data_IF_239024215820
#
_entry.id   IF_239024215820
#
_cell.length_a   1.000
_cell.length_b   1.000
_cell.length_c   1.000
_cell.angle_alpha   90.00
_cell.angle_beta   90.00
_cell.angle_gamma   90.00
#
_symmetry.space_group_name_H-M   'P 1'
#
loop_
_entity.id
_entity.type
_entity.pdbx_description
1 polymer ?
#
# COMPACT_ATOMS: atom_id res chain seq x y z
N UNK A 1 50.23 -28.18 32.58
CA UNK A 1 49.17 -28.65 31.15
C UNK A 1 49.62 -27.43 29.88
N UNK A 2 49.71 -27.90 29.06
CA UNK A 2 48.91 -28.47 27.54
C UNK A 2 48.03 -27.71 27.47
N UNK A 3 47.97 -26.79 26.10
CA UNK A 3 47.94 -27.13 25.13
C UNK A 3 47.86 -26.00 23.94
N UNK A 4 47.96 -25.48 22.77
CA UNK A 4 47.45 -25.54 21.67
C UNK A 4 46.89 -23.73 21.37
N UNK A 5 46.98 -22.95 20.46
CA UNK A 5 47.42 -22.86 19.10
C UNK A 5 47.74 -22.08 18.39
N UNK A 6 48.45 -22.16 17.46
CA UNK A 6 48.98 -21.63 16.10
C UNK A 6 48.84 -19.94 15.63
N UNK A 7 50.10 -19.40 15.61
CA UNK A 7 50.78 -18.87 14.41
C UNK A 7 49.84 -18.09 13.40
N UNK A 8 50.85 -17.01 12.84
CA UNK A 8 50.44 -16.00 12.11
C UNK A 8 50.56 -15.69 10.76
N UNK A 9 51.43 -14.58 10.11
CA UNK A 9 50.43 -13.47 9.53
C UNK A 9 50.55 -13.15 7.75
N UNK A 10 49.61 -12.56 7.26
CA UNK A 10 49.27 -12.44 5.61
C UNK A 10 49.19 -10.91 5.77
N UNK A 11 50.59 -10.52 5.32
CA UNK A 11 50.54 -9.09 4.38
C UNK A 11 51.78 -9.25 3.55
N UNK A 12 50.69 -8.55 2.12
CA UNK A 12 52.16 -8.53 0.78
C UNK A 12 51.42 -7.71 0.08
N UNK A 13 51.91 -6.38 -0.50
CA UNK A 13 51.13 -5.45 -0.88
C UNK A 13 51.06 -5.46 -2.69
N UNK A 14 50.25 -4.76 -3.00
CA UNK A 14 50.45 -3.71 -4.47
C UNK A 14 51.05 -3.77 -5.43
N UNK A 15 51.22 -4.49 -6.79
CA UNK A 15 51.13 -3.35 -7.98
C UNK A 15 50.75 -4.12 -9.06
N UNK A 16 49.69 -4.47 -9.83
CA UNK A 16 49.66 -3.31 -11.16
C UNK A 16 50.22 -3.77 -12.19
N UNK A 17 49.70 -3.21 -13.43
CA UNK A 17 49.86 -3.58 -14.92
C UNK A 17 49.15 -4.47 -15.37
N UNK A 18 48.70 -4.18 -16.50
CA UNK A 18 48.01 -5.53 -17.78
C UNK A 18 48.58 -5.80 -18.77
N UNK A 19 48.98 -7.46 -18.83
CA UNK A 19 49.38 -7.88 -19.95
C UNK A 19 48.44 -8.89 -21.31
N UNK A 20 47.70 -8.56 -22.22
CA UNK A 20 47.62 -9.49 -23.34
C UNK A 20 45.99 -10.08 -23.14
N UNK A 21 45.78 -9.95 -24.27
CA UNK A 21 44.61 -10.49 -24.69
C UNK A 21 44.84 -11.95 -25.46
N UNK A 22 43.81 -12.80 -25.49
CA UNK A 22 43.25 -13.45 -26.45
C UNK A 22 43.10 -15.04 -26.26
N UNK A 23 41.84 -15.51 -26.01
CA UNK A 23 40.99 -16.47 -25.97
C UNK A 23 39.36 -16.70 -26.73
N UNK A 24 39.25 -15.62 -27.87
CA UNK A 24 38.75 -17.13 -28.56
C UNK A 24 37.51 -17.62 -28.53
N UNK A 25 36.15 -16.85 -28.88
CA UNK A 25 35.69 -17.17 -29.76
C UNK A 25 35.41 -18.21 -30.70
N UNK A 26 34.90 -19.53 -30.20
CA UNK A 26 34.20 -20.63 -30.81
C UNK A 26 32.72 -21.03 -30.39
N UNK A 27 31.66 -20.39 -31.32
CA UNK A 27 30.83 -21.35 -31.61
C UNK A 27 29.63 -20.37 -32.23
N UNK A 28 29.79 -20.53 -33.45
CA UNK A 28 28.57 -20.03 -34.46
C UNK A 28 28.86 -21.22 -35.51
N UNK A 29 28.08 -21.72 -35.23
CA UNK A 29 27.52 -22.98 -35.88
C UNK A 29 25.67 -23.78 -36.47
N UNK A 30 25.56 -23.62 -37.01
CA UNK A 30 24.23 -24.32 -37.00
C UNK A 30 23.12 -22.98 -37.37
N UNK A 31 22.41 -22.85 -38.38
CA UNK A 31 21.22 -22.51 -38.62
C UNK A 31 20.73 -22.69 -40.41
N UNK A 32 20.34 -24.17 -40.17
CA UNK A 32 19.58 -24.65 -41.84
C UNK A 32 18.49 -24.07 -41.93
N UNK A 33 18.06 -23.08 -42.46
CA UNK A 33 16.65 -23.02 -42.84
C UNK A 33 15.92 -23.83 -43.80
N UNK A 34 14.72 -25.38 -43.11
CA UNK A 34 14.44 -25.48 -43.92
C UNK A 34 13.49 -25.13 -44.58
N UNK A 35 13.33 -24.90 -45.78
CA UNK A 35 12.35 -24.77 -46.53
C UNK A 35 10.82 -25.33 -46.90
N UNK A 36 10.11 -25.13 -45.70
CA UNK A 36 8.72 -25.84 -45.67
C UNK A 36 7.89 -25.71 -46.96
N UNK A 37 7.77 -26.62 -47.80
CA UNK A 37 6.66 -26.59 -48.80
C UNK A 37 5.25 -26.22 -48.14
N UNK A 38 4.42 -25.14 -48.45
CA UNK A 38 2.95 -24.63 -48.30
C UNK A 38 2.61 -25.76 -48.48
N UNK A 39 2.23 -26.50 -47.85
CA UNK A 39 0.98 -27.29 -47.17
C UNK A 39 -0.75 -26.94 -47.36
N UNK A 40 -1.32 -27.14 -47.31
CA UNK A 40 -3.08 -26.72 -47.01
C UNK A 40 -2.97 -26.23 -45.47
N UNK A 41 -2.47 -27.23 -44.92
CA UNK A 41 -2.60 -27.20 -43.35
C UNK A 41 -1.50 -26.45 -42.68
N UNK A 42 -0.31 -25.99 -43.20
CA UNK A 42 0.27 -25.28 -42.89
C UNK A 42 0.11 -23.97 -43.04
N UNK A 43 -1.04 -23.44 -43.73
CA UNK A 43 -1.62 -22.43 -43.94
C UNK A 43 -2.52 -22.01 -42.89
N UNK A 44 -3.29 -22.95 -43.03
CA UNK A 44 -4.50 -22.91 -41.93
C UNK A 44 -4.03 -22.83 -40.02
N UNK A 45 -2.62 -23.25 -40.23
CA UNK A 45 -2.44 -23.11 -39.13
C UNK A 45 -1.54 -22.25 -38.72
N UNK A 46 -0.70 -21.43 -39.70
CA UNK A 46 -0.44 -19.72 -39.78
C UNK A 46 -1.96 -18.62 -39.62
N UNK A 47 -2.90 -19.20 -40.07
CA UNK A 47 -4.26 -18.44 -39.68
C UNK A 47 -4.75 -18.71 -38.21
N UNK A 48 -4.74 -19.54 -38.43
CA UNK A 48 -4.91 -19.55 -36.60
C UNK A 48 -4.04 -18.93 -35.59
N UNK A 49 -2.35 -19.03 -35.85
CA UNK A 49 -1.78 -17.86 -35.25
C UNK A 49 -1.55 -16.87 -35.31
N UNK A 50 -2.41 -16.01 -36.46
CA UNK A 50 -2.53 -15.07 -36.75
C UNK A 50 -4.06 -14.30 -35.83
N UNK A 51 -4.54 -15.00 -36.04
CA UNK A 51 -5.94 -14.53 -35.09
C UNK A 51 -5.87 -14.49 -33.50
N UNK A 52 -5.23 -15.82 -33.37
CA UNK A 52 -4.80 -15.60 -31.43
C UNK A 52 -3.95 -14.90 -31.07
N UNK A 53 -2.87 -14.07 -32.07
CA UNK A 53 -1.86 -13.45 -32.10
C UNK A 53 -2.94 -11.55 -31.46
N UNK A 54 -4.20 -11.88 -32.66
CA UNK A 54 -4.49 -10.04 -32.76
C UNK A 54 -5.60 -10.11 -31.59
N UNK A 55 -6.67 -11.63 -31.05
CA UNK A 55 -7.14 -11.60 -29.60
C UNK A 55 -6.35 -11.35 -28.55
N UNK A 56 -4.90 -11.97 -28.54
CA UNK A 56 -4.21 -11.02 -27.62
C UNK A 56 -3.93 -9.77 -27.49
N UNK A 57 -3.70 -9.14 -28.83
CA UNK A 57 -3.42 -7.85 -28.68
C UNK A 57 -4.91 -7.15 -28.35
N UNK A 58 -5.69 -7.46 -28.53
CA UNK A 58 -7.35 -6.85 -28.26
C UNK A 58 -7.41 -6.67 -26.43
N UNK A 59 -7.03 -8.28 -26.22
CA UNK A 59 -7.43 -8.37 -24.79
C UNK A 59 -6.04 -7.17 -24.19
N UNK A 60 -5.23 -6.91 -24.43
CA UNK A 60 -3.66 -6.23 -23.85
C UNK A 60 -4.52 -4.45 -24.02
N UNK A 61 -5.22 -4.24 -25.38
CA UNK A 61 -5.47 -2.95 -25.33
C UNK A 61 -7.29 -2.55 -24.83
N UNK A 62 -7.60 -3.72 -24.15
CA UNK A 62 -8.94 -3.55 -23.81
C UNK A 62 -9.21 -2.84 -22.58
N UNK A 63 -10.27 -1.91 -22.13
CA UNK A 63 -9.89 -0.63 -21.32
C UNK A 63 -9.91 -1.32 -19.99
N UNK A 64 -9.20 -1.15 -19.14
CA UNK A 64 -9.48 -1.96 -18.01
C UNK A 64 -10.04 -0.93 -17.12
N UNK A 65 -11.72 -1.09 -17.54
CA UNK A 65 -12.54 -0.61 -16.80
C UNK A 65 -13.11 -0.86 -15.35
N UNK A 66 -12.47 0.23 -14.49
CA UNK A 66 -12.10 -0.23 -13.30
C UNK A 66 -13.63 0.61 -12.63
N UNK A 67 -14.74 -0.47 -12.11
CA UNK A 67 -16.05 -0.47 -11.79
C UNK A 67 -16.24 0.65 -10.48
N UNK A 68 -14.80 1.06 -9.78
CA UNK A 68 -14.18 2.32 -9.13
C UNK A 68 -15.98 3.38 -9.35
N UNK A 69 -16.44 2.85 -8.78
CA UNK A 69 -17.36 4.19 -8.07
C UNK A 69 -17.30 5.10 -7.72
N UNK A 70 -17.06 6.51 -8.18
CA UNK A 70 -16.43 7.27 -7.87
C UNK A 70 -16.51 7.44 -6.39
N UNK A 71 -15.60 7.15 -5.84
CA UNK A 71 -15.12 7.42 -4.28
C UNK A 71 -15.11 8.94 -3.83
N UNK A 72 -16.43 9.09 -3.40
CA UNK A 72 -16.65 10.46 -3.06
C UNK A 72 -15.12 11.41 -1.86
N UNK A 73 -14.64 12.48 -2.67
CA UNK A 73 -13.52 13.17 -1.90
C UNK A 73 -13.68 12.82 -0.56
N UNK A 74 -12.08 12.35 0.11
CA UNK A 74 -12.02 12.12 1.23
C UNK A 74 -12.43 13.18 2.06
N UNK A 75 -13.57 12.98 2.90
CA UNK A 75 -14.29 14.14 3.50
C UNK A 75 -13.28 14.79 4.62
N UNK A 76 -13.45 16.18 4.50
CA UNK A 76 -12.26 16.96 4.81
C UNK A 76 -12.59 16.86 6.45
N UNK A 77 -11.70 16.62 7.35
CA UNK A 77 -11.75 16.78 9.00
C UNK A 77 -11.98 18.20 9.25
N UNK A 78 -12.05 19.03 8.33
CA UNK A 78 -12.10 20.35 8.89
C UNK A 78 -12.71 21.47 8.30
N UNK A 79 -13.86 20.35 7.73
CA UNK A 79 -15.45 20.51 7.37
C UNK A 79 -16.32 20.88 8.52
N UNK A 80 -17.29 21.72 8.47
CA UNK A 80 -18.35 21.80 8.96
C UNK A 80 -18.61 20.97 9.31
N UNK A 81 -19.50 20.69 10.43
CA UNK A 81 -20.84 19.67 10.75
C UNK A 81 -22.07 19.92 10.32
N UNK A 82 -23.07 19.26 9.56
CA UNK A 82 -24.26 19.69 8.74
C UNK A 82 -25.30 20.36 9.94
N UNK A 83 -25.66 21.25 9.32
CA UNK A 83 -26.95 22.09 10.28
C UNK A 83 -28.08 21.09 10.49
N UNK A 84 -28.32 21.14 11.72
CA UNK A 84 -29.67 19.54 11.83
C UNK A 84 -30.75 20.74 12.39
N UNK A 85 -31.92 21.10 12.60
CA UNK A 85 -33.01 21.24 13.20
C UNK A 85 -33.87 19.54 13.59
N UNK A 86 -34.94 19.89 14.52
CA UNK A 86 -34.00 20.39 16.18
C UNK A 86 -32.96 19.89 16.22
N UNK A 87 -31.92 20.91 17.13
CA UNK A 87 -31.04 20.95 18.31
C UNK A 87 -30.49 21.07 19.12
N UNK A 88 -29.37 20.52 19.97
CA UNK A 88 -29.17 20.64 21.34
C UNK A 88 -28.02 21.33 21.52
N UNK A 89 -27.57 22.48 22.53
CA UNK A 89 -26.35 22.94 22.98
C UNK A 89 -25.95 21.88 23.50
N UNK A 90 -24.78 21.03 23.11
CA UNK A 90 -23.55 20.80 23.76
C UNK A 90 -22.56 20.68 24.91
N UNK A 91 -22.84 20.92 26.30
CA UNK A 91 -21.98 21.53 27.00
C UNK A 91 -20.69 20.56 27.38
N UNK A 92 -20.62 19.13 26.72
CA UNK A 92 -19.21 18.55 27.25
C UNK A 92 -19.29 17.28 25.95
N UNK A 93 -18.74 16.83 25.13
CA UNK A 93 -18.19 15.70 24.64
C UNK A 93 -16.77 15.20 25.33
N UNK A 94 -17.20 13.38 25.29
CA UNK A 94 -16.32 12.17 26.08
C UNK A 94 -15.87 11.48 25.34
N UNK A 95 -15.16 10.77 24.58
CA UNK A 95 -14.60 9.34 24.29
C UNK A 95 -14.52 8.84 25.43
N UNK A 96 -14.90 7.63 25.83
CA UNK A 96 -14.70 6.47 26.67
C UNK A 96 -14.16 5.23 26.14
N UNK A 97 -13.57 4.59 26.48
CA UNK A 97 -12.76 3.26 25.91
C UNK A 97 -14.16 2.28 26.66
N UNK A 98 -14.75 1.43 26.08
CA UNK A 98 -15.39 0.45 26.50
C UNK A 98 -14.52 -0.60 27.15
N UNK A 99 -15.14 -1.11 28.32
CA UNK A 99 -14.60 -1.73 29.75
C UNK A 99 -14.04 -3.31 28.91
N UNK A 100 -14.91 -3.89 27.72
CA UNK A 100 -14.88 -5.31 27.30
C UNK A 100 -13.42 -5.27 26.64
N UNK A 101 -12.54 -4.30 26.28
CA UNK A 101 -11.26 -4.22 25.79
C UNK A 101 -10.09 -4.75 27.19
N UNK A 102 -9.02 -5.44 26.74
CA UNK A 102 -8.04 -5.68 27.45
C UNK A 102 -7.67 -4.22 28.08
N UNK A 103 -7.35 -4.77 29.88
CA UNK A 103 -6.93 -3.42 30.26
C UNK A 103 -5.69 -2.57 29.88
N UNK A 104 -4.68 -3.24 28.93
CA UNK A 104 -3.69 -2.52 28.23
C UNK A 104 -4.04 -1.41 27.48
N UNK A 105 -5.46 -1.64 26.66
CA UNK A 105 -5.68 -0.85 25.55
C UNK A 105 -6.62 0.14 26.35
N UNK A 106 -7.57 -0.18 27.56
CA UNK A 106 -8.60 0.40 28.40
C UNK A 106 -7.33 1.75 28.50
N UNK A 107 -6.02 1.57 28.97
CA UNK A 107 -5.35 2.32 29.68
C UNK A 107 -4.95 3.39 28.55
N UNK A 108 -4.86 3.16 26.82
CA UNK A 108 -4.46 3.76 26.07
C UNK A 108 -5.55 4.56 25.52
N UNK A 109 -6.70 4.63 26.25
CA UNK A 109 -8.04 5.79 26.20
C UNK A 109 -8.66 6.01 27.46
N UNK A 110 -8.00 6.04 28.44
CA UNK A 110 -8.39 6.25 29.94
C UNK A 110 -8.55 7.67 30.76
N UNK A 111 -7.83 8.20 29.64
CA UNK A 111 -7.74 9.90 30.42
C UNK A 111 -7.78 10.94 28.99
N UNK A 112 -8.32 12.16 29.59
CA UNK A 112 -8.34 12.76 28.80
C UNK A 112 -6.57 13.71 29.22
N UNK A 113 -5.80 13.37 28.82
CA UNK A 113 -4.22 13.60 29.24
C UNK A 113 -3.23 13.94 27.72
N UNK A 114 -2.80 14.99 27.64
CA UNK A 114 -1.85 14.80 26.43
C UNK A 114 -1.27 13.61 26.02
N UNK A 115 -0.48 12.79 26.94
CA UNK A 115 0.25 11.30 26.88
C UNK A 115 -0.84 10.11 26.73
N UNK A 116 -1.80 10.33 26.08
CA UNK A 116 -2.92 9.56 26.18
C UNK A 116 -3.06 9.80 24.66
N UNK A 117 -2.72 8.10 23.94
CA UNK A 117 -3.08 7.85 22.68
C UNK A 117 -4.42 8.51 21.84
N UNK A 118 -5.25 8.46 22.47
CA UNK A 118 -6.49 8.92 21.55
C UNK A 118 -6.88 10.21 22.40
N UNK A 119 -5.79 11.04 23.04
CA UNK A 119 -5.95 12.50 23.16
C UNK A 119 -6.45 13.18 22.07
N UNK A 120 -5.50 12.86 20.91
CA UNK A 120 -5.77 13.65 19.58
C UNK A 120 -7.37 13.38 19.03
N UNK A 121 -8.10 12.35 19.29
CA UNK A 121 -9.60 12.39 19.06
C UNK A 121 -10.39 13.18 19.68
N UNK A 122 -10.07 12.67 21.29
CA UNK A 122 -10.80 13.64 22.29
C UNK A 122 -10.40 15.41 21.94
N UNK A 123 -9.60 15.93 21.53
CA UNK A 123 -9.34 17.26 21.47
C UNK A 123 -10.18 17.74 20.61
N UNK A 124 -9.89 16.83 18.91
CA UNK A 124 -10.88 16.92 17.81
C UNK A 124 -12.83 17.77 18.35
N UNK A 125 -12.72 16.26 18.57
CA UNK A 125 -14.92 16.33 19.27
C UNK A 125 -14.51 17.71 20.26
N UNK A 126 -13.86 18.50 20.77
CA UNK A 126 -14.03 19.05 21.88
C UNK A 126 -14.32 20.53 21.09
N UNK A 127 -13.44 20.78 19.67
CA UNK A 127 -14.25 21.64 19.07
C UNK A 127 -15.74 22.13 18.95
N UNK A 128 -16.17 21.13 19.40
CA UNK A 128 -17.64 21.63 18.56
C UNK A 128 -18.35 21.42 20.20
N UNK A 129 -17.79 21.40 21.45
CA UNK A 129 -18.70 22.30 22.74
C UNK A 129 -18.89 23.16 22.84
N UNK A 130 -20.06 23.92 23.26
CA UNK A 130 -21.49 25.06 22.89
C UNK A 130 -22.36 25.20 22.38
N UNK A 131 -21.50 24.37 20.73
CA UNK A 131 -22.19 24.35 19.66
C UNK A 131 -23.48 23.70 19.55
N UNK A 132 -24.81 24.06 18.98
CA UNK A 132 -26.32 23.26 18.55
C UNK A 132 -25.74 22.34 17.52
N UNK A 133 -25.94 21.03 18.24
CA UNK A 133 -25.86 19.71 17.45
C UNK A 133 -27.38 18.88 17.44
N UNK A 134 -27.41 18.50 16.03
CA UNK A 134 -29.13 17.62 16.46
C UNK A 134 -28.22 15.78 15.46
N UNK A 135 -29.11 15.61 15.21
CA UNK A 135 -29.05 14.06 14.56
C UNK A 135 -27.79 13.81 13.54
N UNK A 136 -28.54 14.25 12.69
CA UNK A 136 -26.97 14.46 11.76
C UNK A 136 -25.68 14.67 11.89
N UNK A 137 -25.69 16.05 12.77
CA UNK A 137 -24.34 16.50 13.22
C UNK A 137 -23.94 15.56 14.19
N UNK A 138 -24.30 14.90 15.13
CA UNK A 138 -24.14 14.04 16.00
C UNK A 138 -23.04 12.63 15.15
N UNK A 139 -23.94 12.01 14.28
CA UNK A 139 -23.83 10.89 13.53
C UNK A 139 -22.49 11.39 12.38
N UNK A 140 -22.07 12.71 12.15
CA UNK A 140 -21.33 12.63 11.68
C UNK A 140 -19.90 13.39 12.15
N UNK A 141 -20.14 14.01 13.70
CA UNK A 141 -18.99 14.02 14.69
C UNK A 141 -18.23 12.38 14.88
N UNK A 142 -19.40 11.24 15.13
CA UNK A 142 -19.18 10.22 15.19
C UNK A 142 -17.91 9.55 14.46
N UNK A 143 -18.99 9.89 13.08
CA UNK A 143 -17.63 8.97 11.95
C UNK A 143 -16.62 9.78 11.87
N UNK A 144 -16.18 10.88 11.94
CA UNK A 144 -15.12 11.56 11.91
C UNK A 144 -14.18 11.09 12.74
N UNK A 145 -14.43 11.31 14.08
CA UNK A 145 -13.89 10.71 15.10
C UNK A 145 -13.19 9.53 14.83
N UNK A 146 -14.27 8.44 14.59
CA UNK A 146 -14.00 7.10 14.04
C UNK A 146 -12.49 7.26 12.85
N UNK A 147 -13.25 7.86 11.82
CA UNK A 147 -11.69 7.90 10.66
C UNK A 147 -10.57 8.69 10.98
N UNK A 148 -10.72 9.38 11.98
CA UNK A 148 -9.41 10.12 12.94
C UNK A 148 -8.86 8.74 13.38
N UNK A 149 -9.39 8.04 14.13
CA UNK A 149 -8.80 7.12 15.15
C UNK A 149 -7.80 5.88 14.18
N UNK A 150 -8.55 5.75 13.11
CA UNK A 150 -8.39 4.36 12.24
C UNK A 150 -7.18 4.88 11.28
N UNK A 151 -7.39 5.97 10.85
CA UNK A 151 -5.94 6.96 10.27
C UNK A 151 -4.51 6.71 11.41
N UNK A 152 -4.11 7.05 11.70
CA UNK A 152 -3.40 6.47 13.45
C UNK A 152 -3.01 4.93 13.64
N UNK A 153 -3.98 4.11 13.09
CA UNK A 153 -3.59 2.56 13.65
C UNK A 153 -4.11 2.30 14.77
#
# INVERSE_FOLDING_TARGET
MQQHKTTPPGHCRFTAFAFAAIVSLACIAGSVRAQSLATPDSEEQRRRSQAEAGERERLRQAPNVDLQQDQPPEPDDNAALPASSPCFSIARIRIKTPSRLPPSIRAAGASALPQDPLHFAQADAERYEGQCLGVAAIEALSRRVQRAILRRG
#
